data_IF_463614375784
#
_entry.id   IF_463614375784
#
_cell.length_a   1.000
_cell.length_b   1.000
_cell.length_c   1.000
_cell.angle_alpha   90.00
_cell.angle_beta   90.00
_cell.angle_gamma   90.00
#
_symmetry.space_group_name_H-M   'P 1'
#
loop_
_entity.id
_entity.type
_entity.pdbx_description
1 polymer ?
#
# COMPACT_ATOMS: atom_id res chain seq x y z
N UNK A 1 -15.04 3.94 16.18
CA UNK A 1 -13.95 2.58 16.19
C UNK A 1 -13.05 2.55 15.42
N UNK A 2 -12.60 3.50 14.49
CA UNK A 2 -11.24 3.79 14.27
C UNK A 2 -9.88 3.99 15.04
N UNK A 3 -10.60 5.21 15.93
CA UNK A 3 -9.39 5.63 16.89
C UNK A 3 -8.87 4.40 18.06
N UNK A 4 -10.42 3.48 18.21
CA UNK A 4 -9.81 2.50 19.25
C UNK A 4 -8.74 1.43 18.27
N UNK A 5 -8.51 1.34 17.32
CA UNK A 5 -7.82 0.31 16.83
C UNK A 5 -6.05 1.05 17.13
N UNK A 6 -5.80 2.22 16.50
CA UNK A 6 -4.99 3.01 16.74
C UNK A 6 -3.99 3.18 18.23
N UNK A 7 -4.91 3.23 19.21
CA UNK A 7 -4.50 2.81 20.32
C UNK A 7 -4.22 1.79 20.92
N UNK A 8 -4.91 0.93 20.74
CA UNK A 8 -4.30 -0.94 20.62
C UNK A 8 -3.30 -1.37 20.05
N UNK A 9 -2.74 -0.80 18.16
CA UNK A 9 -1.61 -0.99 18.04
C UNK A 9 -0.62 -0.34 18.27
N UNK A 10 -1.03 1.21 18.95
CA UNK A 10 0.31 1.69 20.32
C UNK A 10 0.39 1.02 21.43
N UNK A 11 -0.49 0.09 22.24
CA UNK A 11 -0.32 -0.42 23.43
C UNK A 11 0.70 -1.58 23.04
N UNK A 12 0.28 -2.52 21.82
CA UNK A 12 1.25 -3.55 21.58
C UNK A 12 2.64 -3.69 20.92
N UNK A 13 2.70 -2.47 20.07
CA UNK A 13 4.26 -2.04 20.23
C UNK A 13 4.95 -1.41 21.00
N UNK A 14 4.43 -0.86 22.19
CA UNK A 14 4.76 -0.20 23.66
C UNK A 14 4.96 -1.89 24.10
N UNK A 15 4.02 -2.77 24.20
CA UNK A 15 4.78 -4.25 25.02
C UNK A 15 5.90 -5.03 24.32
N UNK A 16 5.99 -4.60 23.48
CA UNK A 16 7.14 -5.48 22.13
C UNK A 16 8.68 -4.38 22.17
N UNK A 17 8.06 -2.98 22.45
CA UNK A 17 9.54 -2.28 22.77
C UNK A 17 9.18 -1.39 23.82
N UNK A 18 9.73 -1.50 25.17
CA UNK A 18 9.09 -0.51 26.74
C UNK A 18 10.11 0.45 26.63
N UNK A 19 10.73 0.55 25.66
CA UNK A 19 11.88 1.85 25.72
C UNK A 19 11.51 2.83 24.50
N UNK A 20 10.70 2.48 23.58
CA UNK A 20 9.88 3.08 22.96
C UNK A 20 8.85 4.00 23.89
N UNK A 21 9.52 5.65 24.12
CA UNK A 21 8.21 6.33 24.82
C UNK A 21 7.09 7.14 23.44
N UNK A 22 8.01 7.64 22.40
CA UNK A 22 6.73 8.06 21.51
C UNK A 22 6.83 7.30 20.36
N UNK A 23 5.51 6.92 19.45
CA UNK A 23 5.11 6.26 18.03
C UNK A 23 4.53 7.00 17.12
N UNK A 24 4.37 6.52 16.16
CA UNK A 24 3.94 6.99 14.66
C UNK A 24 2.82 5.97 14.53
N UNK A 25 1.57 6.23 14.40
CA UNK A 25 0.90 4.99 14.36
C UNK A 25 0.03 5.51 12.54
N UNK A 26 1.05 4.51 11.76
CA UNK A 26 -0.12 5.15 10.29
C UNK A 26 -0.88 3.87 9.92
N UNK A 27 -2.41 4.05 10.09
CA UNK A 27 -3.29 3.50 9.78
C UNK A 27 -4.02 3.40 8.76
N UNK A 28 -3.40 2.91 7.37
CA UNK A 28 -3.36 2.75 5.90
C UNK A 28 -4.68 1.72 5.70
N UNK A 29 -6.28 2.26 5.43
CA UNK A 29 -7.21 1.32 5.60
C UNK A 29 -7.69 1.57 4.04
N UNK A 30 -9.02 1.04 3.72
CA UNK A 30 -10.01 0.54 2.72
C UNK A 30 -10.48 2.31 2.37
N UNK A 31 -11.36 2.66 2.91
CA UNK A 31 -10.97 4.18 2.70
C UNK A 31 -10.30 5.38 3.01
N UNK A 32 -9.87 5.25 3.71
CA UNK A 32 -8.95 6.45 4.50
C UNK A 32 -7.43 6.21 4.91
N UNK A 33 -6.25 7.05 5.32
CA UNK A 33 -5.13 6.82 5.83
C UNK A 33 -5.29 7.63 6.84
N UNK A 34 -4.74 6.86 8.35
CA UNK A 34 -4.99 8.13 9.37
C UNK A 34 -3.17 7.79 9.93
N UNK A 35 -2.96 9.22 10.44
CA UNK A 35 -1.61 8.93 10.90
C UNK A 35 -2.02 9.88 12.35
N UNK A 36 -1.37 9.02 13.26
CA UNK A 36 -1.89 9.39 14.79
C UNK A 36 -0.59 9.30 15.51
N UNK A 37 -0.26 10.45 15.73
CA UNK A 37 1.23 10.23 16.73
C UNK A 37 0.92 10.52 18.41
N UNK A 38 1.78 9.44 18.79
CA UNK A 38 1.48 8.96 20.45
C UNK A 38 2.96 9.59 21.01
N UNK A 39 2.72 9.91 22.47
CA UNK A 39 3.45 10.95 22.81
C UNK A 39 3.39 10.48 24.49
N UNK A 40 3.88 9.64 25.13
CA UNK A 40 4.34 9.06 26.09
C UNK A 40 2.23 7.89 26.40
N UNK A 41 1.94 7.49 25.15
CA UNK A 41 0.99 6.78 25.23
C UNK A 41 -0.12 7.64 25.06
N UNK A 42 -0.21 9.10 25.01
CA UNK A 42 -1.35 9.85 24.36
C UNK A 42 -1.48 10.21 23.23
N UNK A 43 -2.58 10.46 22.74
CA UNK A 43 -2.82 10.61 20.82
C UNK A 43 -2.07 12.17 21.09
N UNK A 44 -1.33 12.90 20.02
CA UNK A 44 -1.27 14.35 19.95
C UNK A 44 -2.39 14.52 19.28
N UNK A 45 -3.59 15.25 19.67
CA UNK A 45 -4.53 15.56 18.76
C UNK A 45 -4.37 16.58 17.73
N UNK A 46 -3.18 17.95 17.98
CA UNK A 46 -2.50 18.88 16.71
C UNK A 46 -2.10 18.38 15.43
N UNK A 47 -0.97 16.88 15.79
CA UNK A 47 -0.69 16.00 15.22
C UNK A 47 -1.17 15.29 13.84
N UNK A 48 -2.51 14.82 14.84
CA UNK A 48 -3.83 13.72 13.91
C UNK A 48 -3.86 14.21 12.87
N UNK A 49 -3.36 13.47 11.40
CA UNK A 49 -3.61 13.97 9.95
C UNK A 49 -4.57 12.80 9.35
N UNK A 50 -5.46 13.06 8.30
CA UNK A 50 -6.54 12.23 7.61
C UNK A 50 -6.21 12.40 6.55
N UNK A 51 -5.60 11.64 5.78
CA UNK A 51 -5.33 11.69 4.37
C UNK A 51 -7.12 10.98 3.46
N UNK A 52 -7.42 11.59 2.73
CA UNK A 52 -8.40 10.77 1.79
C UNK A 52 -8.05 9.63 0.78
N UNK A 53 -6.85 9.46 1.01
CA UNK A 53 -6.31 7.99 0.19
C UNK A 53 -6.24 6.84 0.41
N UNK A 54 -6.76 5.74 -0.12
CA UNK A 54 -6.58 4.51 0.56
C UNK A 54 -6.99 3.72 -0.65
N UNK A 55 -7.24 2.48 -0.62
CA UNK A 55 -7.38 0.66 -0.77
C UNK A 55 -8.37 1.35 -1.90
N UNK A 56 -9.44 2.02 -1.40
CA UNK A 56 -10.97 2.29 -2.32
C UNK A 56 -10.44 2.63 -3.49
N UNK A 57 -9.73 3.89 -3.58
CA UNK A 57 -9.37 5.27 -4.64
C UNK A 57 -8.63 4.01 -5.41
N UNK A 58 -7.87 3.33 -5.20
CA UNK A 58 -6.83 2.13 -5.80
C UNK A 58 -7.62 1.14 -6.49
N UNK A 59 -8.37 0.47 -6.29
CA UNK A 59 -9.51 -0.37 -6.22
C UNK A 59 -10.30 0.18 -7.44
N UNK A 60 -10.59 1.30 -7.56
CA UNK A 60 -11.45 2.04 -8.59
C UNK A 60 -10.35 2.29 -9.97
N UNK A 61 -9.51 3.49 -9.27
CA UNK A 61 -8.51 3.56 -10.76
C UNK A 61 -8.21 1.88 -11.22
N UNK A 62 -8.05 1.24 -10.49
CA UNK A 62 -7.31 -0.34 -11.76
C UNK A 62 -8.73 -0.87 -12.32
N UNK A 63 -9.98 -0.47 -12.04
CA UNK A 63 -11.42 -0.94 -12.96
C UNK A 63 -11.49 0.29 -14.02
N UNK A 64 -11.48 1.45 -13.68
CA UNK A 64 -10.94 1.94 -14.59
C UNK A 64 -9.77 1.93 -16.05
N UNK A 65 -8.43 2.06 -15.44
CA UNK A 65 -7.49 1.56 -16.52
C UNK A 65 -7.73 0.09 -17.15
N UNK A 66 -8.08 -0.93 -16.33
CA UNK A 66 -8.98 -1.98 -16.70
C UNK A 66 -9.79 -1.95 -17.74
N UNK A 67 -10.29 -1.75 -17.84
CA UNK A 67 -11.96 -1.59 -18.45
C UNK A 67 -12.03 -0.76 -19.45
N UNK A 68 -11.22 0.19 -19.18
CA UNK A 68 -10.38 1.25 -21.05
C UNK A 68 -9.64 0.28 -22.17
N UNK A 69 -9.00 -0.57 -21.21
CA UNK A 69 -7.32 -1.30 -21.89
C UNK A 69 -8.48 -2.44 -22.54
N UNK A 70 -8.62 -3.36 -21.62
CA UNK A 70 -8.87 -4.57 -22.13
C UNK A 70 -10.62 -5.47 -22.28
N UNK A 71 -11.15 -4.96 -20.50
CA UNK A 71 -12.38 -5.96 -19.98
C UNK A 71 -12.85 -4.66 -18.93
N UNK A 72 -14.28 -4.40 -19.65
CA UNK A 72 -15.00 -3.69 -18.56
C UNK A 72 -15.40 -4.35 -17.10
N UNK A 73 -14.66 -4.25 -16.31
CA UNK A 73 -14.72 -4.51 -15.22
C UNK A 73 -15.46 -3.70 -14.13
N UNK A 74 -16.20 -2.53 -14.48
CA UNK A 74 -16.19 -1.93 -13.62
C UNK A 74 -17.37 -2.00 -12.08
N UNK A 75 -18.57 -3.06 -12.40
CA UNK A 75 -19.05 -3.61 -11.68
C UNK A 75 -18.51 -4.49 -10.54
N UNK A 76 -17.25 -5.11 -11.31
CA UNK A 76 -16.49 -5.86 -10.57
C UNK A 76 -15.59 -5.75 -9.53
N UNK A 77 -16.00 -5.19 -8.47
CA UNK A 77 -14.97 -4.66 -7.25
C UNK A 77 -14.85 -5.86 -6.48
N UNK A 78 -15.14 -6.34 -6.68
CA UNK A 78 -14.35 -8.04 -5.40
C UNK A 78 -13.49 -8.58 -5.99
N UNK A 79 -13.85 -8.66 -7.27
CA UNK A 79 -12.59 -9.48 -7.77
C UNK A 79 -11.62 -8.32 -8.67
N UNK A 80 -11.67 -7.14 -8.77
CA UNK A 80 -10.55 -6.60 -8.99
C UNK A 80 -9.87 -6.54 -7.65
N UNK A 81 -10.56 -5.78 -6.59
CA UNK A 81 -9.94 -5.84 -5.40
C UNK A 81 -9.20 -7.56 -4.98
N UNK A 82 -9.57 -8.03 -5.31
CA UNK A 82 -8.65 -9.46 -5.04
C UNK A 82 -7.07 -9.87 -6.05
N UNK A 83 -7.47 -9.05 -7.23
CA UNK A 83 -6.59 -9.28 -8.19
C UNK A 83 -5.62 -8.24 -7.44
N UNK A 84 -5.92 -6.86 -7.55
CA UNK A 84 -5.19 -5.89 -6.86
C UNK A 84 -3.64 -6.21 -5.78
N UNK A 85 -4.99 -7.16 -4.91
CA UNK A 85 -3.85 -7.68 -3.14
C UNK A 85 -2.85 -9.05 -4.56
N UNK A 86 -3.59 -9.50 -5.34
CA UNK A 86 -2.30 -10.90 -5.74
C UNK A 86 -1.68 -10.18 -6.21
N UNK A 87 -1.68 -8.86 -7.05
CA UNK A 87 -0.46 -8.76 -8.17
C UNK A 87 0.05 -7.69 -8.13
N UNK A 88 -0.55 -6.78 -7.17
CA UNK A 88 0.44 -4.90 -7.25
C UNK A 88 0.83 -5.84 -5.98
N UNK A 89 1.97 -4.39 -6.14
CA UNK A 89 3.24 -4.47 -5.36
C UNK A 89 3.71 -2.88 -5.34
N UNK A 90 4.39 -2.82 -4.20
CA UNK A 90 5.31 -0.76 -4.62
C UNK A 90 6.29 -1.60 -4.75
N UNK A 91 6.60 -0.41 -5.78
CA UNK A 91 8.28 -0.29 -6.12
C UNK A 91 8.81 0.71 -5.77
N UNK A 92 10.48 0.13 -4.95
CA UNK A 92 11.38 0.76 -4.40
C UNK A 92 11.81 1.88 -5.81
N UNK A 93 11.89 1.38 -7.21
CA UNK A 93 12.71 2.02 -7.65
C UNK A 93 11.30 2.36 -9.50
N UNK A 94 11.23 3.08 -9.55
CA UNK A 94 9.86 3.31 -10.21
C UNK A 94 10.44 3.44 -11.84
N UNK A 95 11.62 4.01 -12.10
CA UNK A 95 12.21 3.97 -13.26
C UNK A 95 12.94 2.81 -13.97
N UNK A 96 13.61 1.68 -13.16
CA UNK A 96 13.59 0.22 -13.31
C UNK A 96 12.42 -0.35 -13.88
N UNK A 97 11.36 -0.45 -13.20
CA UNK A 97 10.51 -1.29 -13.22
C UNK A 97 10.03 -0.48 -14.31
N UNK A 98 9.69 0.64 -14.74
CA UNK A 98 9.07 0.61 -15.52
C UNK A 98 9.74 0.77 -17.15
N UNK A 99 11.47 0.74 -16.99
CA UNK A 99 11.97 -0.35 -18.22
C UNK A 99 11.68 -1.47 -18.46
N UNK A 100 11.96 -2.49 -17.41
CA UNK A 100 11.37 -3.55 -17.38
C UNK A 100 10.34 -4.27 -18.11
N UNK A 101 8.49 -3.57 -17.63
CA UNK A 101 7.60 -3.43 -18.06
C UNK A 101 7.42 -3.27 -19.79
N UNK A 102 8.95 -2.13 -20.20
CA UNK A 102 8.95 -2.34 -21.38
C UNK A 102 8.95 -2.85 -22.07
N UNK A 103 9.97 -3.58 -21.86
CA UNK A 103 10.79 -5.25 -22.06
C UNK A 103 10.00 -5.82 -22.92
N UNK A 104 10.10 -7.39 -23.82
CA UNK A 104 9.44 -7.86 -24.07
C UNK A 104 9.66 -9.47 -23.52
N UNK A 105 8.77 -10.47 -23.63
CA UNK A 105 9.30 -11.58 -22.71
C UNK A 105 10.68 -12.38 -23.70
N UNK A 106 11.64 -12.68 -22.53
CA UNK A 106 11.82 -13.26 -21.67
C UNK A 106 12.09 -12.21 -19.77
N UNK A 107 12.41 -11.11 -20.71
CA UNK A 107 13.29 -9.96 -19.64
C UNK A 107 12.06 -9.18 -19.31
N UNK A 108 10.70 -9.24 -19.00
CA UNK A 108 9.65 -8.87 -18.42
C UNK A 108 8.98 -10.09 -17.65
N UNK A 109 9.55 -9.78 -16.33
CA UNK A 109 9.23 -10.32 -15.20
C UNK A 109 7.87 -9.60 -14.39
N UNK A 110 7.33 -8.30 -14.68
CA UNK A 110 6.21 -7.73 -14.37
C UNK A 110 5.09 -8.47 -14.79
N UNK A 111 5.17 -8.38 -16.40
CA UNK A 111 3.68 -9.28 -16.70
C UNK A 111 3.24 -10.08 -15.82
N UNK A 112 2.23 -10.76 -15.74
CA UNK A 112 1.22 -11.65 -15.01
C UNK A 112 -0.26 -11.61 -15.99
N UNK A 113 -0.57 -12.64 -15.89
CA UNK A 113 -1.89 -12.92 -16.24
C UNK A 113 -2.77 -13.43 -15.20
N UNK A 114 -3.78 -13.14 -14.94
CA UNK A 114 -4.73 -13.81 -13.83
C UNK A 114 -5.76 -14.36 -14.22
N UNK A 115 -5.82 -15.08 -13.94
CA UNK A 115 -7.43 -16.32 -14.52
C UNK A 115 -8.81 -15.61 -13.63
N UNK A 116 -9.30 -15.21 -13.99
CA UNK A 116 -10.47 -14.32 -13.36
C UNK A 116 -11.78 -15.83 -13.07
N UNK A 117 -12.16 -15.43 -12.01
CA UNK A 117 -13.29 -16.74 -11.67
C UNK A 117 -14.61 -16.52 -12.51
N UNK A 118 -15.07 -17.97 -12.75
CA UNK A 118 -16.06 -18.70 -13.04
C UNK A 118 -17.64 -18.27 -12.02
N UNK A 119 -16.88 -18.65 -11.36
CA UNK A 119 -17.99 -19.06 -9.99
C UNK A 119 -18.83 -20.33 -10.13
N UNK A 120 -18.01 -21.17 -11.21
CA UNK A 120 -18.69 -21.82 -11.43
C UNK A 120 -17.46 -23.56 -11.04
N UNK A 121 -16.20 -23.49 -11.49
CA UNK A 121 -15.13 -24.16 -11.26
C UNK A 121 -14.20 -23.67 -10.36
N UNK A 122 -14.20 -22.00 -9.92
CA UNK A 122 -13.27 -21.13 -9.24
C UNK A 122 -13.68 -20.02 -8.73
N UNK A 123 -13.72 -19.84 -7.30
CA UNK A 123 -14.35 -19.05 -6.47
C UNK A 123 -13.49 -17.71 -6.42
N UNK A 124 -12.52 -17.71 -6.25
CA UNK A 124 -11.12 -16.84 -6.71
C UNK A 124 -10.03 -17.23 -7.96
N UNK A 125 -9.81 -16.08 -8.31
CA UNK A 125 -8.93 -16.04 -9.51
C UNK A 125 -7.43 -16.51 -9.22
N UNK A 126 -6.99 -17.08 -10.23
CA UNK A 126 -5.31 -17.80 -9.97
C UNK A 126 -4.84 -16.88 -10.89
N UNK A 127 -3.70 -16.73 -10.46
CA UNK A 127 -2.29 -15.88 -10.85
C UNK A 127 -1.25 -17.30 -12.04
N UNK A 128 -1.28 -17.19 -12.66
CA UNK A 128 -0.56 -17.89 -13.82
C UNK A 128 0.67 -17.76 -13.82
N UNK A 129 1.69 -18.47 -13.74
CA UNK A 129 2.99 -18.34 -13.64
C UNK A 129 3.69 -17.98 -14.61
N UNK A 130 5.08 -17.39 -15.09
CA UNK A 130 5.97 -16.77 -15.99
C UNK A 130 6.08 -17.87 -17.13
N UNK A 131 5.80 -19.17 -17.09
CA UNK A 131 5.97 -19.73 -18.32
C UNK A 131 4.73 -19.93 -19.01
N UNK A 132 3.70 -20.29 -18.35
CA UNK A 132 1.99 -20.15 -18.37
C UNK A 132 1.49 -19.12 -19.30
N UNK A 133 2.40 -17.96 -18.59
CA UNK A 133 1.93 -16.49 -19.03
C UNK A 133 2.46 -16.08 -20.64
N UNK A 134 3.55 -17.03 -21.21
CA UNK A 134 4.18 -16.79 -22.23
C UNK A 134 3.21 -17.58 -23.10
N UNK A 135 3.28 -19.20 -22.78
CA UNK A 135 2.62 -19.88 -23.55
C UNK A 135 1.07 -19.88 -23.72
N UNK A 136 0.36 -19.11 -22.87
CA UNK A 136 -1.15 -19.01 -23.31
C UNK A 136 -1.69 -18.27 -24.66
N UNK A 137 -1.47 -17.98 -25.28
CA UNK A 137 -1.82 -17.85 -26.33
C UNK A 137 -2.75 -18.29 -27.11
N UNK A 138 -2.47 -20.22 -26.73
CA UNK A 138 -2.96 -21.41 -27.31
C UNK A 138 -4.01 -22.20 -26.86
N UNK A 139 -4.29 -22.29 -25.26
CA UNK A 139 -4.51 -23.20 -24.56
C UNK A 139 -6.01 -23.10 -23.77
N UNK A 140 -6.60 -22.13 -23.76
CA UNK A 140 -7.97 -21.97 -23.14
C UNK A 140 -8.76 -21.16 -23.60
N UNK A 141 -9.30 -21.35 -24.63
CA UNK A 141 -10.56 -20.49 -25.18
C UNK A 141 -12.02 -19.93 -23.80
N UNK A 142 -11.85 -21.09 -23.07
CA UNK A 142 -13.22 -20.36 -22.07
C UNK A 142 -12.94 -20.20 -21.00
N UNK A 143 -11.81 -20.11 -20.68
CA UNK A 143 -11.22 -19.23 -19.73
C UNK A 143 -11.16 -17.64 -19.88
N UNK A 144 -11.48 -16.53 -18.99
CA UNK A 144 -11.30 -15.14 -19.09
C UNK A 144 -10.07 -14.75 -18.49
N UNK A 145 -9.24 -14.48 -19.00
CA UNK A 145 -7.96 -13.76 -18.56
C UNK A 145 -7.68 -12.62 -18.47
N UNK A 146 -7.17 -11.80 -17.16
CA UNK A 146 -6.72 -10.21 -17.26
C UNK A 146 -5.16 -10.47 -17.00
N UNK A 147 -4.58 -9.83 -17.68
CA UNK A 147 -3.39 -9.25 -17.91
C UNK A 147 -2.26 -7.68 -17.61
N UNK A 148 -1.92 -7.68 -16.36
CA UNK A 148 -1.23 -7.00 -16.12
C UNK A 148 -0.23 -6.81 -16.13
N UNK A 149 0.46 -5.72 -16.45
CA UNK A 149 2.06 -5.14 -16.75
C UNK A 149 1.79 -4.18 -15.89
N UNK A 150 2.51 -2.62 -16.60
CA UNK A 150 2.53 -1.59 -15.48
C UNK A 150 2.07 -1.53 -14.63
N UNK A 151 0.49 -1.48 -14.37
CA UNK A 151 -0.61 -1.58 -13.51
C UNK A 151 -0.56 -1.92 -12.29
N UNK A 152 0.82 -3.25 -11.99
CA UNK A 152 0.78 -3.68 -10.92
C UNK A 152 1.34 -3.09 -9.91
N UNK A 153 2.19 -1.41 -10.35
CA UNK A 153 3.36 -0.84 -9.36
C UNK A 153 2.80 0.63 -9.39
N UNK A 154 2.12 1.32 -10.97
CA UNK A 154 1.34 2.33 -10.73
C UNK A 154 0.13 2.95 -10.24
N UNK A 155 -0.43 1.74 -10.09
CA UNK A 155 -2.17 1.93 -8.86
C UNK A 155 -1.39 2.27 -7.52
N UNK A 156 -0.65 1.27 -6.70
CA UNK A 156 -0.18 1.29 -5.57
C UNK A 156 0.63 2.59 -5.57
N UNK A 157 0.93 3.49 -6.60
CA UNK A 157 1.99 4.36 -6.82
C UNK A 157 1.28 5.74 -6.02
N UNK A 158 -0.23 5.89 -6.38
CA UNK A 158 -1.23 6.40 -5.59
C UNK A 158 -1.42 7.04 -4.34
N UNK A 159 -0.70 5.80 -3.55
CA UNK A 159 -0.92 6.38 -2.03
C UNK A 159 0.23 7.53 -1.87
N UNK A 160 1.20 7.14 -2.70
CA UNK A 160 2.68 8.35 -2.82
C UNK A 160 2.53 9.45 -3.09
N UNK A 161 1.82 9.79 -4.38
CA UNK A 161 1.87 10.46 -5.44
C UNK A 161 0.39 10.73 -6.41
N UNK A 162 -0.84 11.16 -5.37
CA UNK A 162 -2.16 11.06 -5.56
C UNK A 162 -2.48 12.04 -6.56
N UNK A 163 -1.36 13.12 -6.55
CA UNK A 163 -2.39 14.49 -7.36
C UNK A 163 -1.22 14.06 -8.80
N UNK A 164 -0.61 12.86 -8.84
CA UNK A 164 -0.38 12.52 -10.58
C UNK A 164 -1.48 11.69 -11.18
N UNK A 165 -2.71 11.68 -10.69
CA UNK A 165 -3.90 11.38 -11.03
C UNK A 165 -5.31 12.35 -10.81
N UNK A 166 -4.78 13.47 -10.61
CA UNK A 166 -5.81 14.30 -10.71
C UNK A 166 -6.50 14.66 -9.11
N UNK A 167 -6.02 13.85 -8.29
CA UNK A 167 -6.72 14.02 -6.82
C UNK A 167 -5.62 14.93 -6.13
N UNK A 168 -6.46 16.36 -5.27
CA UNK A 168 -5.64 17.39 -4.58
C UNK A 168 -5.64 16.64 -3.34
N UNK A 169 -4.75 15.65 -3.17
CA UNK A 169 -4.78 15.38 -1.75
C UNK A 169 -3.31 15.28 -1.37
N UNK A 170 -2.48 15.10 -0.01
CA UNK A 170 -1.13 15.13 0.11
C UNK A 170 -0.81 13.62 0.06
N UNK A 171 0.77 12.77 -0.30
CA UNK A 171 1.05 11.79 -0.24
C UNK A 171 0.79 11.11 1.05
N UNK A 172 1.43 10.04 1.70
CA UNK A 172 1.45 9.12 2.90
C UNK A 172 2.88 10.10 3.37
N UNK A 173 3.65 9.24 2.75
CA UNK A 173 4.54 9.92 3.44
C UNK A 173 5.12 11.27 3.35
N UNK A 174 4.47 12.22 2.78
CA UNK A 174 4.39 13.93 3.05
C UNK A 174 3.49 14.15 4.15
N UNK A 175 2.37 13.29 4.15
CA UNK A 175 1.63 13.24 5.58
C UNK A 175 2.24 12.88 7.21
N UNK A 176 2.94 12.02 6.72
CA UNK A 176 3.65 11.59 7.92
C UNK A 176 4.92 12.87 8.49
N UNK A 177 5.20 13.38 7.58
CA UNK A 177 6.86 14.51 7.96
C UNK A 177 5.71 15.73 8.57
N UNK A 178 4.43 16.20 7.88
CA UNK A 178 3.58 17.27 8.31
C UNK A 178 3.30 16.13 10.03
N UNK A 179 2.59 15.73 9.58
CA UNK A 179 2.45 15.13 11.34
C UNK A 179 3.51 15.37 12.27
N UNK A 180 4.52 14.71 11.89
CA UNK A 180 5.75 15.08 12.93
C UNK A 180 6.22 16.48 13.28
N UNK A 181 5.87 17.08 11.83
CA UNK A 181 6.18 18.62 12.38
C UNK A 181 5.64 19.33 12.91
N UNK A 182 4.09 18.80 13.21
CA UNK A 182 2.86 19.42 14.25
C UNK A 182 3.35 19.20 15.24
N UNK A 183 3.99 17.95 15.80
CA UNK A 183 4.63 17.32 17.12
C UNK A 183 5.70 18.45 17.59
N UNK A 184 5.52 18.33 19.12
CA UNK A 184 7.08 19.28 19.70
C UNK A 184 8.06 18.78 19.52
N UNK A 185 9.43 19.52 19.18
CA UNK A 185 10.56 19.31 18.48
C UNK A 185 11.62 18.14 19.22
N UNK A 186 11.53 18.59 20.67
CA UNK A 186 11.79 17.20 21.23
C UNK A 186 11.58 15.65 21.17
N UNK A 187 9.90 15.21 20.52
CA UNK A 187 9.59 13.94 20.27
C UNK A 187 10.05 14.14 18.91
N UNK A 188 10.09 15.00 17.73
CA UNK A 188 10.24 14.62 16.47
C UNK A 188 11.66 13.41 16.27
N UNK A 189 12.31 12.98 16.93
CA UNK A 189 13.51 12.44 16.76
C UNK A 189 12.65 10.86 17.31
N UNK A 190 12.49 10.73 18.63
CA UNK A 190 11.68 9.45 19.15
C UNK A 190 10.28 8.92 17.53
N UNK A 191 9.57 10.03 17.30
CA UNK A 191 8.64 9.40 16.56
C UNK A 191 9.46 8.89 15.09
N UNK A 192 9.92 9.65 14.54
CA UNK A 192 11.08 8.97 12.56
C UNK A 192 11.68 7.61 13.54
N UNK A 193 12.15 7.33 14.29
CA UNK A 193 12.46 6.23 14.48
C UNK A 193 11.52 5.09 14.64
N UNK A 194 10.62 5.87 15.40
CA UNK A 194 9.16 4.45 15.81
C UNK A 194 7.81 4.77 15.13
N UNK A 195 7.79 4.62 13.20
CA UNK A 195 6.58 4.66 11.84
C UNK A 195 6.35 3.26 12.61
N UNK A 196 4.58 2.79 12.99
CA UNK A 196 3.75 1.61 12.70
C UNK A 196 2.82 1.86 11.97
N UNK A 197 3.32 0.87 10.37
CA UNK A 197 2.20 0.84 9.36
C UNK A 197 1.25 0.18 10.19
N UNK A 198 0.13 0.28 10.23
CA UNK A 198 -1.09 -1.06 10.58
C UNK A 198 -2.46 -0.67 9.36
N UNK A 199 -3.14 -1.47 8.64
CA UNK A 199 -4.27 -1.90 7.86
C UNK A 199 -3.69 -2.48 6.30
N UNK A 200 -4.95 -2.64 5.91
CA UNK A 200 -5.23 -3.28 4.49
C UNK A 200 -4.02 -3.25 3.51
N UNK A 201 -3.34 -1.78 3.29
CA UNK A 201 -2.90 -1.39 2.40
C UNK A 201 -1.28 -1.54 2.66
N UNK A 202 -1.24 -1.87 4.21
CA UNK A 202 0.59 -2.35 4.28
C UNK A 202 0.57 -3.50 4.22
N UNK A 203 -0.55 -4.61 3.81
CA UNK A 203 -0.14 -5.93 3.08
C UNK A 203 0.51 -5.92 1.64
N UNK A 204 0.81 -4.74 0.81
CA UNK A 204 1.25 -4.90 -0.38
C UNK A 204 3.19 -4.49 -0.24
N UNK A 205 3.52 -5.71 -0.99
CA UNK A 205 4.87 -6.62 -0.93
C UNK A 205 6.34 -5.09 -1.14
N UNK A 206 6.46 -4.68 -0.38
CA UNK A 206 7.69 -3.37 -0.73
C UNK A 206 7.04 -2.29 -0.07
N UNK A 207 6.10 -2.93 0.57
CA UNK A 207 5.40 -1.13 1.37
C UNK A 207 6.70 -0.72 2.46
N UNK A 208 6.85 -1.38 3.36
CA UNK A 208 7.99 -0.73 3.95
C UNK A 208 9.02 -0.47 3.86
N UNK A 209 10.10 -0.91 2.81
CA UNK A 209 10.80 -0.62 1.94
C UNK A 209 10.85 0.89 1.15
N UNK A 210 9.61 0.92 1.03
CA UNK A 210 9.52 1.94 0.07
C UNK A 210 9.25 3.34 0.44
N UNK A 211 8.17 2.84 1.95
CA UNK A 211 7.93 4.21 2.79
C UNK A 211 9.34 4.48 3.38
N UNK A 212 9.90 3.93 3.99
CA UNK A 212 11.07 3.94 4.49
C UNK A 212 12.29 4.88 3.85
N UNK A 213 12.29 4.58 2.83
CA UNK A 213 13.07 5.23 1.62
C UNK A 213 12.11 6.81 1.39
N UNK A 214 11.28 6.50 1.44
CA UNK A 214 10.30 8.22 1.30
C UNK A 214 10.31 9.09 1.96
N UNK A 215 9.81 8.80 3.50
CA UNK A 215 10.44 9.60 4.81
C UNK A 215 11.73 9.83 4.85
N UNK A 216 12.63 8.88 4.58
CA UNK A 216 13.72 9.01 5.20
C UNK A 216 14.35 10.23 4.09
N UNK A 217 13.75 10.54 2.88
CA UNK A 217 14.41 11.64 1.68
C UNK A 217 14.14 12.88 2.19
N UNK A 218 12.61 12.68 3.12
CA UNK A 218 11.90 13.74 3.57
C UNK A 218 12.23 14.16 4.89
N UNK A 219 12.98 13.43 5.50
CA UNK A 219 13.06 13.79 7.20
C UNK A 219 14.73 14.37 6.95
N UNK A 220 14.71 15.29 8.06
CA UNK A 220 16.06 16.15 8.48
C UNK A 220 17.06 14.81 8.86
N UNK A 221 18.64 14.96 7.92
CA UNK A 221 19.69 14.26 8.03
C UNK A 221 19.89 13.52 9.73
N UNK A 222 19.72 14.77 10.94
CA UNK A 222 20.25 14.12 12.19
C UNK A 222 19.19 13.18 12.36
N UNK A 223 18.31 12.78 12.07
CA UNK A 223 16.93 11.87 12.53
C UNK A 223 17.03 10.76 12.17
N UNK A 224 17.12 9.15 12.77
CA UNK A 224 16.79 7.86 12.16
C UNK A 224 15.44 7.67 12.18
N UNK A 225 15.42 7.04 10.57
CA UNK A 225 14.10 7.14 10.31
C UNK A 225 13.71 5.35 10.35
N UNK A 226 13.06 4.76 11.11
CA UNK A 226 12.62 3.38 11.18
C UNK A 226 11.16 3.34 11.22
N UNK A 227 10.44 2.59 9.80
CA UNK A 227 9.41 2.22 9.57
C UNK A 227 9.25 0.76 9.90
N UNK A 228 8.05 0.29 11.03
CA UNK A 228 7.59 -1.02 10.87
C UNK A 228 6.67 -1.43 10.46
N UNK A 229 6.24 -2.62 9.32
CA UNK A 229 5.37 -3.33 9.31
C UNK A 229 5.28 -4.28 9.80
N UNK A 230 4.16 -4.48 11.03
CA UNK A 230 3.59 -6.08 11.49
C UNK A 230 3.63 -7.26 10.44
N UNK A 231 3.62 -8.16 10.95
CA UNK A 231 3.57 -9.31 9.67
C UNK A 231 1.84 -9.29 9.31
N UNK A 232 0.99 -9.38 10.52
CA UNK A 232 -0.39 -8.94 10.42
C UNK A 232 -0.89 -8.07 10.52
N UNK A 233 -0.78 -7.18 9.80
CA UNK A 233 -1.21 -5.57 9.45
C UNK A 233 -2.40 -5.20 9.96
N UNK A 234 -3.33 -5.84 9.68
CA UNK A 234 -4.98 -6.36 9.47
C UNK A 234 -5.49 -6.22 10.49
N UNK A 235 -5.07 -7.19 11.57
CA UNK A 235 -5.28 -8.10 13.20
C UNK A 235 -4.52 -7.45 13.94
N UNK A 236 -3.09 -6.57 13.45
CA UNK A 236 -2.44 -5.89 14.57
C UNK A 236 -2.77 -5.23 15.88
N UNK A 237 -4.20 -4.63 15.51
CA UNK A 237 -5.18 -3.81 16.58
C UNK A 237 -5.89 -4.77 17.35
N UNK A 238 -5.85 -6.02 17.12
CA UNK A 238 -7.28 -7.10 18.06
C UNK A 238 -6.11 -8.37 18.46
N UNK A 239 -4.80 -8.30 18.21
CA UNK A 239 -3.48 -9.47 19.01
C UNK A 239 -3.06 -8.00 19.81
#
# INVERSE_FOLDING_TARGET
>A
MVFLAGNLSCYHYHHDKPTAKCCLVVESGYSFTHIVPYILQKKFKPGILRVNVGGKILTNHLKEVISYRQLHVMEETYVMNQCKEDLCFMSTDFDRDHKIAKMKWPKNTIVRDYVLPDYTTVNRGLIRTLDETSVSRTIDKDQQVLRMNNERFTIPEILFHPNDIGIPQMGISEAIVLSINLCPEETRSHLYNNIIVTGGNGCFPGFEERLTKEVRALAPDEFDVSVTVPENPITYAWH
#
